data_IF_062946908926
#
_entry.id   IF_062946908926
#
_cell.length_a   1.000
_cell.length_b   1.000
_cell.length_c   1.000
_cell.angle_alpha   90.00
_cell.angle_beta   90.00
_cell.angle_gamma   90.00
#
_symmetry.space_group_name_H-M   'P 1'
#
loop_
_entity.id
_entity.type
_entity.pdbx_description
1 polymer ?
#
# COMPACT_ATOMS: atom_id res chain seq x y z
N UNK A 1 45.43 -15.74 0.70
CA UNK A 1 44.43 -16.18 -0.38
C UNK A 1 42.64 -15.89 0.13
N UNK A 2 42.35 -14.77 0.03
CA UNK A 2 41.68 -14.39 0.15
C UNK A 2 39.96 -14.98 -1.09
N UNK A 3 39.50 -15.87 -1.03
CA UNK A 3 38.41 -16.06 -1.91
C UNK A 3 37.02 -15.25 -2.37
N UNK A 4 37.39 -14.55 -3.36
CA UNK A 4 36.88 -13.39 -3.88
C UNK A 4 35.50 -14.67 -4.16
N UNK A 5 34.63 -14.40 -3.44
CA UNK A 5 32.91 -15.34 -3.67
C UNK A 5 32.37 -14.71 -5.02
N UNK A 6 32.02 -15.17 -6.26
CA UNK A 6 31.70 -14.65 -7.47
C UNK A 6 30.08 -13.90 -7.22
N UNK A 7 30.25 -12.88 -7.72
CA UNK A 7 29.14 -11.98 -7.99
C UNK A 7 27.96 -12.19 -8.67
N UNK A 8 27.78 -13.90 -9.26
CA UNK A 8 26.35 -14.44 -9.48
C UNK A 8 25.34 -14.82 -7.88
N UNK A 9 26.64 -15.41 -7.05
CA UNK A 9 25.95 -15.52 -5.74
C UNK A 9 24.97 -14.19 -5.34
N UNK A 10 24.82 -13.56 -5.34
CA UNK A 10 24.30 -11.49 -4.80
C UNK A 10 22.60 -11.18 -5.16
N UNK A 11 22.53 -11.74 -6.96
CA UNK A 11 21.53 -11.54 -7.74
C UNK A 11 20.94 -12.23 -7.02
N UNK A 12 21.15 -13.79 -6.12
CA UNK A 12 20.19 -14.62 -5.69
C UNK A 12 19.52 -14.14 -4.33
N UNK A 13 19.77 -12.73 -4.00
CA UNK A 13 19.03 -12.72 -2.70
C UNK A 13 17.97 -11.56 -2.37
N UNK A 14 17.98 -11.17 -3.82
CA UNK A 14 16.46 -10.83 -4.32
C UNK A 14 15.99 -11.96 -5.03
N UNK A 15 14.75 -12.45 -4.07
CA UNK A 15 13.92 -13.49 -4.30
C UNK A 15 14.33 -15.00 -4.33
N UNK A 16 15.33 -15.22 -3.41
CA UNK A 16 15.27 -16.78 -3.19
C UNK A 16 13.87 -17.20 -2.11
N UNK A 17 12.83 -17.55 -3.00
CA UNK A 17 11.96 -18.20 -2.38
C UNK A 17 12.39 -19.54 -1.62
N UNK A 18 12.15 -19.52 -0.18
CA UNK A 18 12.48 -20.77 0.41
C UNK A 18 10.43 -20.99 -0.20
N UNK A 19 10.54 -22.25 -0.98
CA UNK A 19 9.63 -23.08 -1.35
C UNK A 19 8.35 -22.90 -0.70
N UNK A 20 7.61 -22.46 0.18
CA UNK A 20 6.64 -22.41 0.92
C UNK A 20 5.45 -23.48 0.66
N UNK A 21 5.24 -24.40 1.98
CA UNK A 21 4.00 -25.54 1.78
C UNK A 21 2.93 -24.91 1.12
N UNK A 22 2.33 -25.54 0.44
CA UNK A 22 1.53 -24.88 -0.65
C UNK A 22 0.18 -24.76 0.50
N UNK A 23 -0.44 -23.15 0.26
CA UNK A 23 -1.21 -23.16 0.99
C UNK A 23 -2.32 -23.44 1.55
N UNK A 24 -3.06 -23.78 2.42
CA UNK A 24 -4.04 -24.24 3.21
C UNK A 24 -5.43 -24.02 2.20
N UNK A 25 -5.41 -22.97 1.56
CA UNK A 25 -6.37 -21.96 0.80
C UNK A 25 -6.24 -21.71 -0.40
N UNK A 26 -7.09 -21.79 -1.10
CA UNK A 26 -7.16 -21.45 -2.74
C UNK A 26 -6.76 -19.78 -2.86
N UNK A 27 -5.54 -19.94 -3.69
CA UNK A 27 -5.46 -18.64 -4.32
C UNK A 27 -5.75 -18.03 -5.52
N UNK A 28 -6.12 -19.54 -6.06
CA UNK A 28 -7.12 -19.17 -7.71
C UNK A 28 -7.98 -18.10 -7.59
N UNK A 29 -7.74 -17.00 -8.32
CA UNK A 29 -9.07 -16.29 -8.80
C UNK A 29 -9.41 -15.56 -7.18
N UNK A 30 -8.31 -15.38 -6.12
CA UNK A 30 -8.94 -14.97 -5.24
C UNK A 30 -9.51 -13.35 -5.22
N UNK A 31 -9.09 -12.28 -6.40
CA UNK A 31 -9.63 -10.94 -6.50
C UNK A 31 -10.80 -11.50 -6.40
N UNK A 32 -11.27 -12.21 -7.34
CA UNK A 32 -12.83 -12.54 -7.18
C UNK A 32 -13.74 -13.33 -6.55
N UNK A 33 -13.24 -13.89 -5.32
CA UNK A 33 -13.33 -14.83 -3.91
C UNK A 33 -13.58 -15.99 -4.56
N UNK A 34 -13.45 -16.42 -5.81
CA UNK A 34 -12.67 -18.11 -6.11
C UNK A 34 -14.53 -17.90 -6.91
N UNK A 35 -15.23 -16.81 -7.57
CA UNK A 35 -16.31 -16.34 -7.96
C UNK A 35 -17.44 -16.58 -7.18
N UNK A 36 -17.43 -16.93 -5.76
CA UNK A 36 -18.37 -17.25 -4.55
C UNK A 36 -18.39 -16.09 -3.54
N UNK A 37 -18.43 -15.00 -3.63
CA UNK A 37 -18.26 -13.72 -2.98
C UNK A 37 -19.59 -13.83 -1.67
N UNK A 38 -20.73 -14.79 -1.45
CA UNK A 38 -21.15 -14.50 -0.78
C UNK A 38 -20.70 -15.88 0.83
N UNK A 39 -20.30 -16.77 -0.37
CA UNK A 39 -19.60 -18.28 0.74
C UNK A 39 -18.34 -17.17 1.34
N UNK A 40 -17.91 -16.79 0.60
CA UNK A 40 -16.72 -15.81 1.33
C UNK A 40 -16.86 -14.75 2.14
N UNK A 41 -17.87 -14.56 2.18
CA UNK A 41 -18.56 -13.25 3.24
C UNK A 41 -18.97 -13.77 3.95
N UNK A 42 -19.97 -15.21 3.87
CA UNK A 42 -20.09 -15.96 5.05
C UNK A 42 -18.80 -16.34 5.75
N UNK A 43 -17.73 -16.60 5.15
CA UNK A 43 -16.61 -17.35 5.94
C UNK A 43 -16.22 -16.08 6.83
N UNK A 44 -16.02 -14.92 5.93
CA UNK A 44 -14.94 -13.64 7.05
C UNK A 44 -15.66 -13.42 7.95
N UNK A 45 -17.35 -13.42 7.99
CA UNK A 45 -17.71 -12.80 10.04
C UNK A 45 -17.62 -14.16 10.23
N UNK A 46 -17.30 -15.20 10.14
CA UNK A 46 -16.47 -15.79 11.53
C UNK A 46 -15.41 -15.91 11.86
N UNK A 47 -14.41 -15.30 10.50
CA UNK A 47 -12.70 -15.04 11.23
C UNK A 47 -12.26 -14.33 10.56
N UNK A 48 -12.35 -12.59 10.81
CA UNK A 48 -11.94 -11.80 9.71
C UNK A 48 -10.65 -12.21 9.25
N UNK A 49 -9.71 -12.29 10.81
CA UNK A 49 -8.63 -12.27 11.14
C UNK A 49 -8.00 -13.14 10.29
N UNK A 50 -8.46 -14.35 10.41
CA UNK A 50 -7.95 -15.43 9.58
C UNK A 50 -8.11 -14.87 8.14
N UNK A 51 -9.13 -14.56 7.16
CA UNK A 51 -9.12 -14.53 5.79
C UNK A 51 -8.50 -13.66 5.70
N UNK A 52 -7.86 -12.43 6.38
CA UNK A 52 -7.15 -11.22 6.25
C UNK A 52 -5.35 -11.71 6.12
N UNK A 53 -5.56 -13.04 6.62
CA UNK A 53 -4.11 -13.59 6.48
C UNK A 53 -3.80 -14.12 5.26
N UNK A 54 -5.33 -15.29 4.99
CA UNK A 54 -5.29 -15.97 3.80
C UNK A 54 -4.79 -14.72 2.52
N UNK A 55 -5.58 -13.87 2.80
CA UNK A 55 -5.35 -12.59 1.95
C UNK A 55 -4.08 -12.40 1.74
N UNK A 56 -3.79 -12.25 2.73
CA UNK A 56 -1.82 -11.27 2.79
C UNK A 56 -0.93 -12.59 2.36
N UNK A 57 -1.16 -13.68 2.66
CA UNK A 57 -0.42 -15.02 1.69
C UNK A 57 -0.50 -15.13 0.16
N UNK A 58 -1.41 -15.03 -0.17
CA UNK A 58 -2.25 -14.87 -1.52
C UNK A 58 -1.59 -13.70 -2.16
N UNK A 59 -1.36 -12.84 -1.68
CA UNK A 59 -1.09 -11.37 -2.45
C UNK A 59 0.57 -11.35 -2.56
N UNK A 60 1.25 -12.02 -0.87
CA UNK A 60 2.79 -12.77 -1.37
C UNK A 60 3.42 -14.02 -1.83
N UNK A 61 2.06 -15.05 -2.39
CA UNK A 61 2.47 -16.00 -3.15
C UNK A 61 3.18 -15.50 -4.94
N UNK A 62 4.35 -16.43 -5.01
CA UNK A 62 4.87 -15.97 -6.43
C UNK A 62 3.64 -15.83 -7.39
N UNK A 63 3.82 -14.98 -8.53
CA UNK A 63 2.69 -14.86 -9.48
C UNK A 63 2.75 -15.65 -10.18
N UNK A 64 3.73 -16.52 -10.59
CA UNK A 64 3.54 -17.81 -11.49
C UNK A 64 4.74 -18.24 -11.02
N UNK A 65 4.59 -19.83 -11.51
CA UNK A 65 5.76 -20.36 -11.57
C UNK A 65 7.04 -20.33 -11.48
N UNK A 66 7.89 -20.55 -10.83
CA UNK A 66 9.63 -19.59 -10.65
C UNK A 66 9.75 -18.08 -11.11
N UNK A 67 8.27 -17.29 -10.61
CA UNK A 67 8.28 -16.26 -10.68
C UNK A 67 9.19 -15.79 -9.45
N UNK A 68 10.08 -14.57 -9.55
CA UNK A 68 10.74 -14.12 -8.21
C UNK A 68 9.31 -12.65 -8.07
N UNK A 69 8.90 -12.66 -8.39
CA UNK A 69 7.57 -11.25 -8.26
C UNK A 69 6.27 -11.91 -7.35
N UNK A 70 6.04 -11.10 -6.46
CA UNK A 70 5.06 -11.51 -6.23
C UNK A 70 3.75 -11.52 -6.36
N UNK A 71 2.45 -11.58 -6.27
CA UNK A 71 1.21 -11.53 -7.06
C UNK A 71 0.59 -9.64 -6.54
N UNK A 72 1.20 -9.33 -5.63
CA UNK A 72 0.92 -8.11 -5.44
C UNK A 72 1.41 -6.79 -6.53
N UNK A 73 2.49 -7.31 -7.14
CA UNK A 73 3.47 -6.79 -7.71
C UNK A 73 3.37 -6.53 -8.99
N UNK A 74 2.10 -7.39 -9.56
CA UNK A 74 1.57 -7.64 -10.52
C UNK A 74 0.63 -6.73 -10.71
N UNK A 75 -0.13 -5.72 -9.37
CA UNK A 75 -1.18 -5.02 -9.46
C UNK A 75 -0.77 -3.43 -10.43
N UNK A 76 -2.18 -2.97 -10.17
CA UNK A 76 -1.39 -1.46 -11.25
C UNK A 76 -1.20 -0.24 -10.70
N UNK A 77 0.08 -0.31 -10.04
CA UNK A 77 0.49 1.05 -10.03
C UNK A 77 -0.60 2.34 -10.60
N UNK A 78 -0.94 3.47 -9.09
CA UNK A 78 -1.57 4.35 -9.45
C UNK A 78 -1.20 5.46 -9.85
N UNK A 79 0.13 5.67 -10.38
CA UNK A 79 0.73 6.36 -11.00
C UNK A 79 0.91 6.12 -12.89
N UNK A 80 0.65 4.99 -12.79
CA UNK A 80 -0.08 4.81 -14.23
C UNK A 80 -1.18 4.73 -14.61
N UNK A 81 -2.05 4.83 -13.55
CA UNK A 81 -4.26 4.75 -13.58
C UNK A 81 -4.30 7.01 -14.14
N UNK A 82 -3.52 7.38 -12.63
CA UNK A 82 -3.71 8.81 -12.65
C UNK A 82 -2.86 9.65 -13.67
N UNK A 83 -2.41 9.68 -14.59
CA UNK A 83 -1.42 9.83 -15.47
C UNK A 83 -1.32 11.36 -15.18
N UNK A 84 0.11 12.08 -15.18
CA UNK A 84 0.32 13.67 -14.90
C UNK A 84 -0.57 14.59 -16.13
N UNK A 85 -1.01 14.10 -16.96
CA UNK A 85 -1.50 14.86 -17.94
C UNK A 85 -3.22 14.82 -18.27
N UNK A 86 -3.47 13.77 -17.01
CA UNK A 86 -5.09 13.15 -17.28
C UNK A 86 -5.79 12.48 -18.39
N UNK A 87 -4.40 12.04 -18.99
CA UNK A 87 -5.26 11.15 -19.70
C UNK A 87 -5.48 10.10 -20.15
N UNK A 88 -6.20 8.98 -20.77
CA UNK A 88 -6.64 7.54 -20.16
C UNK A 88 -5.14 6.59 -19.97
N UNK A 89 -5.46 5.94 -18.90
CA UNK A 89 -4.10 4.93 -18.93
C UNK A 89 -4.18 3.96 -20.03
N UNK A 90 -2.94 3.79 -20.07
CA UNK A 90 -2.60 1.97 -20.93
C UNK A 90 -3.73 0.72 -20.08
N UNK A 91 -4.71 -0.20 -20.82
CA UNK A 91 -4.70 -1.15 -20.16
C UNK A 91 -4.16 -1.55 -18.99
N UNK A 92 -4.95 -2.88 -18.38
CA UNK A 92 -4.85 -3.25 -17.46
C UNK A 92 -3.10 -3.87 -17.63
N UNK A 93 -2.98 -4.97 -18.39
CA UNK A 93 -1.71 -5.77 -18.29
C UNK A 93 -0.54 -4.72 -19.04
N UNK A 94 -0.99 -3.96 -19.59
CA UNK A 94 0.26 -2.88 -20.22
C UNK A 94 0.67 -2.21 -19.29
N UNK A 95 1.87 -2.04 -18.89
CA UNK A 95 2.65 -1.36 -18.16
C UNK A 95 2.91 0.02 -18.91
N UNK A 96 3.75 1.39 -18.39
CA UNK A 96 4.02 2.23 -18.33
C UNK A 96 5.56 1.95 -18.56
N UNK A 97 7.07 1.68 -18.96
CA UNK A 97 8.09 1.81 -19.16
C UNK A 97 8.78 2.56 -18.35
N UNK A 98 9.56 1.75 -17.41
CA UNK A 98 11.02 1.72 -16.31
C UNK A 98 11.28 3.07 -16.84
N UNK A 99 11.46 4.66 -16.55
CA UNK A 99 12.59 5.79 -17.31
C UNK A 99 13.51 5.07 -17.77
N UNK A 100 14.35 5.36 -18.94
CA UNK A 100 15.48 5.05 -19.16
C UNK A 100 16.48 5.24 -18.60
N UNK A 101 16.35 6.21 -18.08
CA UNK A 101 17.64 7.05 -16.77
C UNK A 101 17.84 5.78 -15.29
N UNK A 102 16.55 5.41 -15.46
CA UNK A 102 16.28 4.52 -14.23
C UNK A 102 17.40 3.27 -14.62
N UNK A 103 16.57 2.62 -15.47
CA UNK A 103 17.42 1.62 -16.29
C UNK A 103 18.96 1.63 -16.45
N UNK A 104 18.96 2.65 -16.91
CA UNK A 104 20.74 3.27 -16.79
C UNK A 104 21.38 3.06 -15.74
N UNK A 105 20.77 3.44 -14.49
CA UNK A 105 21.43 3.54 -13.24
C UNK A 105 21.34 1.74 -12.83
N UNK A 106 20.38 0.98 -12.86
CA UNK A 106 20.09 0.27 -11.87
C UNK A 106 21.03 -1.09 -12.79
N UNK A 107 21.40 -0.70 -14.25
CA UNK A 107 22.33 -1.63 -15.20
C UNK A 107 23.97 -1.18 -14.50
N UNK A 108 24.03 -0.32 -14.04
CA UNK A 108 24.72 0.40 -13.50
C UNK A 108 25.29 0.43 -12.17
N UNK A 109 24.39 -0.58 -11.41
CA UNK A 109 24.47 -1.20 -9.89
C UNK A 109 24.38 -2.56 -9.97
N UNK A 110 24.23 -3.26 -10.92
CA UNK A 110 24.43 -4.43 -11.07
C UNK A 110 22.83 -5.23 -10.73
N UNK A 111 21.87 -4.58 -10.99
CA UNK A 111 20.29 -4.25 -10.27
C UNK A 111 19.63 -5.85 -11.51
N UNK A 112 18.52 -6.68 -11.42
CA UNK A 112 18.30 -6.87 -12.24
C UNK A 112 16.97 -6.41 -12.94
N UNK A 113 17.20 -5.96 -14.29
CA UNK A 113 16.17 -5.03 -15.25
C UNK A 113 15.36 -5.74 -15.58
N UNK A 114 14.93 -6.89 -15.76
CA UNK A 114 14.24 -7.93 -16.00
C UNK A 114 13.05 -8.10 -14.73
N UNK A 115 13.40 -7.48 -13.81
CA UNK A 115 12.38 -7.32 -12.21
C UNK A 115 11.29 -6.26 -12.71
N UNK A 116 10.67 -6.08 -11.98
CA UNK A 116 9.69 -4.69 -11.66
C UNK A 116 10.28 -3.60 -10.97
N UNK A 117 10.18 -2.55 -11.42
CA UNK A 117 11.21 -1.73 -10.66
C UNK A 117 9.70 -0.73 -9.90
N UNK A 118 9.37 -0.75 -8.55
CA UNK A 118 8.28 -0.13 -8.01
C UNK A 118 8.84 1.56 -7.84
N UNK A 119 7.99 2.27 -8.17
CA UNK A 119 7.52 3.71 -8.35
C UNK A 119 7.24 4.36 -7.02
N UNK A 120 8.38 4.68 -5.82
CA UNK A 120 8.29 4.79 -4.71
C UNK A 120 7.95 6.52 -4.30
N UNK A 121 6.82 6.80 -4.82
CA UNK A 121 6.22 8.29 -5.34
C UNK A 121 6.20 9.18 -4.47
N UNK A 122 5.53 8.73 -3.28
CA UNK A 122 4.80 9.20 -2.32
C UNK A 122 5.71 9.58 -0.96
N UNK A 123 5.60 10.36 0.10
CA UNK A 123 5.66 10.45 1.36
C UNK A 123 5.52 11.31 2.53
N UNK A 124 4.27 11.92 2.08
CA UNK A 124 3.10 12.21 2.78
C UNK A 124 2.37 11.28 3.40
N UNK A 125 1.88 11.26 4.91
CA UNK A 125 0.60 10.77 5.14
C UNK A 125 -0.54 11.93 5.22
N UNK A 126 -1.46 10.71 5.61
CA UNK A 126 -3.02 12.07 5.16
C UNK A 126 -3.10 12.86 6.04
N UNK A 127 -1.95 13.04 7.21
CA UNK A 127 -2.05 14.22 8.25
C UNK A 127 -1.34 15.54 7.53
N UNK A 128 -0.54 15.09 6.16
CA UNK A 128 0.56 16.12 6.07
C UNK A 128 1.97 15.54 6.55
N UNK A 129 1.94 15.42 8.04
CA UNK A 129 3.16 14.63 8.10
C UNK A 129 4.32 13.80 7.47
N UNK A 130 5.49 13.66 7.87
CA UNK A 130 6.34 12.55 7.23
C UNK A 130 7.04 11.81 8.19
N UNK A 131 6.79 10.12 8.06
CA UNK A 131 7.40 9.41 8.84
C UNK A 131 8.92 9.35 8.58
N UNK A 132 9.94 9.45 9.34
CA UNK A 132 11.16 9.32 9.19
C UNK A 132 11.76 7.84 9.31
N UNK A 133 13.05 7.45 9.02
CA UNK A 133 13.73 6.33 9.09
C UNK A 133 14.83 7.20 9.98
N UNK A 134 15.06 6.50 11.23
CA UNK A 134 16.09 6.16 12.47
C UNK A 134 16.31 4.97 12.72
N UNK A 135 16.69 5.13 14.31
CA UNK A 135 17.32 4.05 15.11
C UNK A 135 18.65 3.40 14.21
N UNK A 136 18.18 1.83 13.79
CA UNK A 136 19.45 0.91 13.38
C UNK A 136 19.68 1.46 11.98
N UNK A 137 18.83 2.45 11.13
CA UNK A 137 19.49 2.39 9.81
C UNK A 137 20.84 3.71 9.93
N UNK A 138 21.17 3.22 8.58
CA UNK A 138 22.62 4.07 8.27
C UNK A 138 22.48 5.41 8.33
N UNK A 139 24.17 5.79 8.55
CA UNK A 139 23.97 7.60 9.09
C UNK A 139 23.07 8.21 7.99
N UNK A 140 23.66 7.96 6.04
CA UNK A 140 23.15 8.32 5.13
C UNK A 140 21.40 8.20 5.10
N UNK A 141 20.74 7.38 5.68
CA UNK A 141 19.45 7.47 5.70
C UNK A 141 18.57 8.03 6.81
N UNK A 142 19.61 8.51 8.33
CA UNK A 142 19.06 8.91 9.17
C UNK A 142 18.58 10.06 8.41
N UNK A 143 16.55 10.05 9.11
CA UNK A 143 15.99 11.79 8.72
C UNK A 143 15.41 11.51 7.18
N UNK A 144 15.72 10.60 6.53
CA UNK A 144 14.78 10.54 5.50
C UNK A 144 13.81 9.93 5.23
N UNK A 145 12.49 10.05 4.39
CA UNK A 145 11.21 9.76 4.85
C UNK A 145 11.42 8.49 4.64
N UNK A 146 9.96 7.70 5.11
CA UNK A 146 9.68 6.57 4.62
C UNK A 146 8.70 6.66 3.70
N UNK A 147 8.46 5.86 2.56
CA UNK A 147 8.10 5.89 1.17
C UNK A 147 6.89 5.04 1.10
N UNK A 148 5.93 5.40 0.15
CA UNK A 148 5.04 4.76 -0.31
C UNK A 148 4.25 4.69 -1.86
N UNK A 149 3.58 3.53 -2.14
CA UNK A 149 3.32 3.28 -3.45
C UNK A 149 2.25 2.74 -2.96
N UNK A 150 1.16 3.17 -4.12
CA UNK A 150 -0.66 2.53 -4.16
C UNK A 150 -0.83 2.02 -5.52
N UNK A 151 -1.35 0.68 -5.20
CA UNK A 151 -1.83 -0.57 -5.98
C UNK A 151 -3.08 -0.44 -6.35
N UNK A 152 -3.60 -1.07 -7.32
CA UNK A 152 -4.77 -1.52 -7.98
C UNK A 152 -4.79 -2.99 -8.32
N UNK A 153 -6.48 -3.38 -7.95
CA UNK A 153 -6.79 -4.46 -8.64
C UNK A 153 -7.51 -4.70 -10.16
N UNK A 154 -7.81 -5.28 -10.73
CA UNK A 154 -8.27 -5.61 -12.06
C UNK A 154 -9.77 -4.82 -12.10
N UNK A 155 -10.70 -4.95 -10.92
CA UNK A 155 -11.89 -4.58 -11.26
C UNK A 155 -11.71 -3.09 -10.98
N UNK A 156 -11.21 -2.79 -9.78
CA UNK A 156 -10.72 -1.13 -9.49
C UNK A 156 -10.73 -0.30 -10.41
N UNK A 157 -9.21 -0.83 -11.45
CA UNK A 157 -9.01 -0.08 -12.37
C UNK A 157 -10.09 -0.42 -13.45
N UNK A 158 -10.70 -1.35 -14.14
CA UNK A 158 -11.49 -1.19 -15.07
C UNK A 158 -12.86 -0.38 -14.74
N UNK A 159 -13.71 -0.49 -13.20
CA UNK A 159 -14.18 0.54 -12.95
C UNK A 159 -13.93 2.27 -13.01
N UNK A 160 -12.48 2.07 -12.78
CA UNK A 160 -12.11 3.75 -12.94
C UNK A 160 -12.32 3.91 -14.51
N UNK A 161 -11.95 3.26 -15.60
CA UNK A 161 -11.56 3.45 -16.86
C UNK A 161 -12.91 3.45 -17.58
N UNK A 162 -13.85 2.79 -17.09
CA UNK A 162 -15.35 2.07 -17.95
C UNK A 162 -16.00 3.38 -16.82
N UNK A 163 -16.02 3.97 -16.33
CA UNK A 163 -16.35 5.30 -16.06
C UNK A 163 -16.09 6.58 -15.74
N UNK A 164 -14.59 6.92 -16.61
CA UNK A 164 -13.91 7.51 -17.24
C UNK A 164 -13.26 8.52 -16.05
N UNK A 165 -13.35 7.89 -14.45
CA UNK A 165 -13.03 9.07 -13.74
C UNK A 165 -11.44 8.85 -13.30
N UNK A 166 -10.67 8.47 -14.43
CA UNK A 166 -9.06 8.53 -14.40
C UNK A 166 -8.60 10.10 -14.05
N UNK A 167 -9.42 10.85 -14.54
CA UNK A 167 -8.82 12.24 -14.49
C UNK A 167 -10.03 12.92 -13.83
N UNK A 168 -9.60 14.20 -13.07
CA UNK A 168 -10.50 15.21 -12.81
C UNK A 168 -11.71 15.30 -13.59
N UNK A 169 -11.51 15.71 -14.75
CA UNK A 169 -12.60 16.13 -15.91
C UNK A 169 -14.10 15.11 -15.59
N UNK A 170 -14.18 13.80 -15.75
CA UNK A 170 -14.52 12.49 -15.63
C UNK A 170 -15.31 12.48 -14.14
N UNK A 171 -14.35 12.89 -13.10
CA UNK A 171 -14.50 13.59 -11.72
C UNK A 171 -15.90 14.21 -11.64
N UNK A 172 -15.26 15.45 -12.01
CA UNK A 172 -16.27 16.57 -12.39
C UNK A 172 -17.51 16.11 -13.35
N UNK A 173 -17.35 14.95 -13.86
CA UNK A 173 -19.02 15.08 -15.08
C UNK A 173 -20.07 14.14 -14.26
N UNK A 174 -19.40 13.74 -13.14
CA UNK A 174 -20.34 13.00 -12.08
C UNK A 174 -21.80 13.36 -11.49
N UNK A 175 -22.37 12.41 -12.16
CA UNK A 175 -23.95 13.08 -11.43
C UNK A 175 -24.92 11.99 -10.26
N UNK A 176 -24.01 11.37 -10.16
CA UNK A 176 -24.59 9.97 -8.74
C UNK A 176 -22.93 9.68 -8.01
N UNK A 177 -23.22 8.81 -7.27
CA UNK A 177 -22.32 8.21 -6.66
C UNK A 177 -21.77 7.10 -7.19
N UNK A 178 -20.25 7.02 -7.15
CA UNK A 178 -19.26 5.49 -7.65
C UNK A 178 -20.23 4.60 -6.76
N UNK A 179 -20.02 3.36 -7.30
CA UNK A 179 -20.08 1.66 -6.53
C UNK A 179 -19.85 1.25 -7.16
N UNK A 180 -18.22 0.65 -6.67
CA UNK A 180 -17.33 -0.39 -7.29
C UNK A 180 -17.65 -1.67 -7.08
N UNK A 181 -17.07 -2.57 -8.00
CA UNK A 181 -17.83 -3.87 -8.08
C UNK A 181 -17.15 -4.38 -6.80
N UNK A 182 -18.05 -5.55 -6.74
CA UNK A 182 -17.62 -6.65 -5.39
C UNK A 182 -15.87 -6.88 -5.08
N UNK A 183 -15.53 -7.25 -6.49
CA UNK A 183 -14.17 -8.14 -6.56
C UNK A 183 -12.96 -6.32 -6.71
N UNK A 184 -13.81 -5.35 -6.01
CA UNK A 184 -12.63 -4.51 -6.20
C UNK A 184 -11.55 -4.25 -5.02
N UNK A 185 -10.60 -4.15 -5.16
CA UNK A 185 -9.55 -3.83 -4.14
C UNK A 185 -8.07 -3.11 -4.58
N UNK A 186 -7.60 -2.45 -3.20
CA UNK A 186 -6.58 -1.47 -3.34
C UNK A 186 -5.49 -1.95 -2.42
N UNK A 187 -4.41 -1.68 -2.46
CA UNK A 187 -3.24 -1.48 -1.82
C UNK A 187 -2.73 -0.56 -1.46
N UNK A 188 -2.10 0.03 0.18
CA UNK A 188 -0.93 1.07 0.17
C UNK A 188 -0.08 0.22 0.87
N UNK A 189 1.65 0.48 0.55
CA UNK A 189 2.69 -0.20 0.64
C UNK A 189 3.80 1.00 1.04
N UNK A 190 3.70 0.72 2.15
CA UNK A 190 5.47 1.59 3.15
C UNK A 190 6.61 1.07 2.68
N UNK A 191 7.54 1.46 2.74
CA UNK A 191 8.91 1.26 2.62
C UNK A 191 9.67 2.26 2.73
N UNK A 192 10.56 0.92 3.73
CA UNK A 192 12.02 1.50 4.34
C UNK A 192 13.48 2.17 3.20
N UNK A 193 13.55 2.85 2.89
CA UNK A 193 14.56 2.55 1.67
C UNK A 193 16.13 2.68 1.53
N UNK A 194 16.54 2.01 0.80
CA UNK A 194 17.81 0.81 1.20
C UNK A 194 19.21 2.05 0.44
N UNK A 195 18.30 2.38 -1.05
CA UNK A 195 19.80 2.29 -1.74
C UNK A 195 20.26 1.33 -2.53
N UNK A 196 21.32 1.52 -2.70
CA UNK A 196 22.09 0.40 -2.92
C UNK A 196 23.36 -0.20 -2.15
N UNK A 197 23.30 0.12 -0.74
CA UNK A 197 23.82 -0.18 0.52
C UNK A 197 23.48 -2.10 1.05
N UNK A 198 24.49 -2.76 0.34
CA UNK A 198 24.71 -4.22 0.36
C UNK A 198 24.62 -4.73 2.08
N UNK A 199 25.22 -4.21 2.78
CA UNK A 199 25.01 -4.51 4.14
C UNK A 199 23.81 -4.48 4.67
N UNK A 200 23.32 -3.08 4.60
CA UNK A 200 21.85 -2.69 4.98
C UNK A 200 20.83 -3.67 4.11
N UNK A 201 20.68 -3.55 3.41
CA UNK A 201 19.76 -4.65 2.51
C UNK A 201 19.92 -6.05 3.33
N UNK A 202 21.51 -6.59 3.49
CA UNK A 202 21.17 -7.78 4.29
C UNK A 202 20.73 -7.47 5.85
N UNK A 203 21.08 -6.52 6.50
CA UNK A 203 20.01 -6.74 7.73
C UNK A 203 18.95 -6.46 7.74
N UNK A 204 18.08 -5.59 6.85
CA UNK A 204 16.72 -5.63 6.83
C UNK A 204 15.87 -7.40 6.52
N UNK A 205 17.01 -7.93 5.12
CA UNK A 205 16.37 -8.76 4.67
C UNK A 205 16.52 -9.94 6.17
N UNK A 206 17.74 -10.08 7.03
CA UNK A 206 17.72 -10.95 8.23
C UNK A 206 16.33 -10.53 9.10
N UNK A 207 16.56 -9.52 9.25
CA UNK A 207 14.79 -8.97 10.09
C UNK A 207 13.90 -9.49 9.52
N UNK A 208 13.79 -9.93 8.03
CA UNK A 208 12.95 -10.68 7.53
C UNK A 208 11.73 -9.58 6.82
N UNK A 209 12.50 -8.32 6.05
CA UNK A 209 11.44 -7.60 4.84
C UNK A 209 11.77 -7.98 4.19
N UNK A 210 10.27 -7.69 2.71
CA UNK A 210 10.71 -8.19 1.58
C UNK A 210 11.11 -7.21 1.13
N UNK A 211 12.41 -7.81 -0.17
CA UNK A 211 12.89 -6.50 -0.52
C UNK A 211 12.72 -6.45 -1.96
N UNK A 212 12.45 -5.10 -2.70
CA UNK A 212 12.61 -4.56 -4.01
C UNK A 212 13.26 -3.99 -4.97
N UNK A 213 13.19 -3.54 -5.58
CA UNK A 213 13.97 -2.88 -6.77
C UNK A 213 12.86 -1.54 -6.99
N UNK A 214 13.43 -0.85 -6.82
CA UNK A 214 12.60 0.62 -6.39
C UNK A 214 13.12 2.01 -7.10
N UNK A 215 12.57 2.51 -7.39
CA UNK A 215 12.93 3.99 -7.86
C UNK A 215 11.98 5.11 -7.35
N UNK A 216 12.38 6.39 -6.78
CA UNK A 216 11.63 7.55 -6.75
C UNK A 216 12.19 8.71 -7.34
N UNK A 217 11.47 9.62 -7.65
CA UNK A 217 12.22 11.09 -8.32
C UNK A 217 12.51 12.26 -6.90
N UNK A 218 13.75 12.22 -6.62
CA UNK A 218 14.17 13.16 -5.58
C UNK A 218 13.71 14.73 -6.52
N UNK A 219 13.67 15.86 -5.93
CA UNK A 219 13.11 17.35 -6.58
C UNK A 219 12.84 17.53 -7.79
N UNK A 220 12.22 16.43 -7.81
CA UNK A 220 11.17 16.55 -9.55
C UNK A 220 11.99 16.35 -10.46
N UNK A 221 13.05 16.00 -10.65
CA UNK A 221 13.92 15.68 -11.80
C UNK A 221 14.93 14.74 -11.41
N UNK A 222 15.67 14.38 -10.28
CA UNK A 222 17.04 13.59 -10.39
C UNK A 222 15.88 12.17 -10.01
N UNK A 223 15.63 10.96 -10.55
CA UNK A 223 15.82 9.38 -10.01
C UNK A 223 16.85 9.37 -9.22
N UNK A 224 15.84 8.82 -7.76
CA UNK A 224 16.98 7.88 -6.87
C UNK A 224 16.72 6.66 -7.39
N UNK A 225 17.50 4.99 -7.54
CA UNK A 225 17.66 4.05 -7.76
C UNK A 225 18.49 2.88 -6.99
N UNK A 226 18.13 2.04 -6.66
CA UNK A 226 18.24 1.09 -5.09
C UNK A 226 16.73 -0.09 -4.90
N UNK A 227 17.07 -0.76 -3.46
CA UNK A 227 16.50 -0.99 -2.53
C UNK A 227 15.11 -0.45 -2.21
N UNK A 228 13.83 -0.96 -1.65
CA UNK A 228 13.46 -0.83 -0.67
C UNK A 228 13.12 -2.25 0.16
N UNK A 229 12.63 -1.94 1.39
CA UNK A 229 12.13 -2.90 2.17
C UNK A 229 10.55 -2.95 2.59
N UNK A 230 9.75 -3.83 2.44
CA UNK A 230 8.08 -3.53 2.66
C UNK A 230 8.04 -3.46 4.14
N UNK A 231 8.06 -2.13 4.61
CA UNK A 231 7.35 -1.89 6.26
C UNK A 231 6.43 -2.13 6.73
N UNK A 232 5.18 -1.70 5.84
CA UNK A 232 3.91 -1.97 5.91
C UNK A 232 2.91 -1.80 4.39
N UNK A 233 1.95 -2.56 4.35
CA UNK A 233 1.04 -2.98 3.62
C UNK A 233 -0.72 -2.75 4.35
N UNK A 234 -1.44 -1.93 3.74
CA UNK A 234 -2.98 -1.69 3.67
C UNK A 234 -3.45 -2.87 2.68
N UNK A 235 -4.08 -3.35 2.90
CA UNK A 235 -5.86 -3.96 2.14
C UNK A 235 -6.62 -3.62 2.43
N UNK A 236 -7.27 -3.13 1.03
CA UNK A 236 -9.06 -2.80 1.45
C UNK A 236 -9.67 -3.00 0.07
N UNK A 237 -10.51 -3.63 0.36
CA UNK A 237 -11.49 -4.57 -0.49
C UNK A 237 -12.96 -4.77 -0.83
N UNK A 238 -13.70 -5.18 -1.38
CA UNK A 238 -15.36 -4.78 -1.35
C UNK A 238 -16.38 -5.93 -1.30
N UNK A 239 -15.51 -7.34 -0.91
CA UNK A 239 -16.20 -7.91 0.26
C UNK A 239 -17.16 -7.81 0.77
N UNK A 240 -17.38 -6.83 1.70
CA UNK A 240 -19.01 -6.08 2.43
C UNK A 240 -18.94 -4.79 1.39
N UNK A 241 -20.30 -4.22 2.38
CA UNK A 241 -21.14 -2.89 1.65
C UNK A 241 -19.91 -1.41 2.17
N UNK A 242 -19.92 -1.77 3.29
CA UNK A 242 -18.58 -0.49 3.61
C UNK A 242 -17.32 -1.23 3.47
N UNK A 243 -16.93 -2.07 2.39
CA UNK A 243 -15.38 -2.57 2.56
C UNK A 243 -14.95 -3.26 3.50
N UNK A 244 -13.84 -4.14 3.40
CA UNK A 244 -12.95 -4.62 4.39
C UNK A 244 -11.64 -4.07 4.72
N UNK A 245 -10.96 -3.81 4.97
CA UNK A 245 -9.72 -3.04 5.54
C UNK A 245 -9.10 -3.96 6.51
N UNK A 246 -7.22 -3.84 6.04
CA UNK A 246 -6.47 -4.66 6.70
C UNK A 246 -5.70 -4.06 6.51
N UNK A 247 -4.65 -4.09 7.73
CA UNK A 247 -3.11 -3.84 7.88
C UNK A 247 -2.08 -4.76 8.86
N UNK A 248 -1.11 -4.84 7.77
CA UNK A 248 -0.28 -5.50 7.88
C UNK A 248 1.11 -4.64 8.37
N UNK A 249 2.49 -4.82 9.30
CA UNK A 249 3.36 -4.40 9.25
C UNK A 249 4.44 -5.48 9.73
N UNK A 250 5.80 -4.96 9.54
CA UNK A 250 7.03 -5.61 10.14
C UNK A 250 7.20 -5.64 11.07
N UNK A 251 7.16 -6.73 12.40
CA UNK A 251 7.56 -6.36 13.75
C UNK A 251 8.84 -5.84 14.29
N UNK A 252 9.91 -5.55 12.87
CA UNK A 252 10.85 -5.02 13.24
C UNK A 252 10.89 -3.57 13.43
N UNK A 253 9.80 -2.78 12.59
CA UNK A 253 9.47 -1.65 12.39
C UNK A 253 10.55 -0.40 13.03
N UNK A 254 10.50 -0.54 14.46
CA UNK A 254 10.86 0.43 15.63
C UNK A 254 11.82 0.15 15.71
N UNK A 255 13.18 -0.47 15.24
CA UNK A 255 14.19 -0.86 15.01
C UNK A 255 14.59 0.39 13.82
N UNK A 256 13.87 1.10 12.68
CA UNK A 256 14.36 1.17 11.86
C UNK A 256 13.68 2.54 11.24
N UNK A 257 12.21 3.00 12.33
CA UNK A 257 11.84 4.58 11.99
C UNK A 257 11.33 4.62 13.49
N UNK A 258 11.10 6.12 13.64
CA UNK A 258 11.18 6.95 14.72
C UNK A 258 10.01 7.88 14.44
N UNK A 259 9.61 8.71 15.49
CA UNK A 259 7.99 9.41 15.65
C UNK A 259 8.86 10.76 15.84
N UNK A 260 8.32 11.74 15.32
CA UNK A 260 8.56 13.19 15.30
C UNK A 260 8.51 14.19 16.34
N UNK A 261 8.84 12.95 17.64
CA UNK A 261 9.51 14.05 18.87
C UNK A 261 10.45 14.56 18.98
N UNK A 262 10.81 15.43 20.04
CA UNK A 262 12.24 15.90 20.61
C UNK A 262 12.41 15.13 21.84
N UNK A 263 13.61 14.46 21.75
CA UNK A 263 14.23 13.31 20.80
C UNK A 263 13.38 12.10 20.45
N UNK A 264 13.98 12.21 19.19
CA UNK A 264 12.98 11.13 18.53
C UNK A 264 13.27 9.68 18.77
N UNK A 265 12.16 9.05 18.79
CA UNK A 265 11.87 7.66 19.51
C UNK A 265 11.56 7.01 18.50
N UNK A 266 11.63 5.11 18.87
CA UNK A 266 11.11 4.23 18.15
C UNK A 266 9.64 4.33 17.65
N UNK A 267 9.34 3.65 16.69
CA UNK A 267 7.83 3.87 16.08
C UNK A 267 7.17 2.84 16.51
N UNK A 268 6.16 2.68 17.15
CA UNK A 268 5.49 1.51 17.37
C UNK A 268 3.91 1.86 17.30
N UNK A 269 3.50 0.78 16.82
CA UNK A 269 2.01 0.57 16.68
C UNK A 269 1.15 0.64 18.49
N UNK A 270 0.33 1.71 18.30
CA UNK A 270 -0.55 2.11 19.74
C UNK A 270 -2.00 1.24 19.43
N UNK A 271 -2.29 0.79 18.32
CA UNK A 271 -3.88 0.37 18.12
C UNK A 271 -3.58 -1.66 17.67
N UNK A 272 -2.97 -1.82 18.04
CA UNK A 272 -2.86 -3.59 17.83
C UNK A 272 -1.23 -4.21 17.93
N UNK A 273 -1.26 -5.09 17.40
CA UNK A 273 -1.84 -6.22 17.22
C UNK A 273 -3.78 -5.98 18.01
N UNK A 274 -4.01 -6.05 17.51
CA UNK A 274 -5.77 -6.29 18.45
C UNK A 274 -5.84 -7.98 18.98
N UNK A 275 -6.73 -7.74 20.39
CA UNK A 275 -6.54 -9.23 20.23
C UNK A 275 -7.17 -10.14 19.76
N UNK A 276 -8.00 -10.14 18.81
CA UNK A 276 -8.66 -10.89 17.62
C UNK A 276 -7.06 -11.50 16.27
N UNK A 277 -6.61 -10.68 16.12
CA UNK A 277 -5.66 -11.04 15.36
C UNK A 277 -4.15 -11.45 15.96
N UNK A 278 -4.02 -11.50 17.65
CA UNK A 278 -2.83 -12.21 17.91
C UNK A 278 -2.90 -13.47 18.05
N UNK A 279 -3.94 -14.48 18.27
CA UNK A 279 -3.75 -15.65 18.31
C UNK A 279 -3.73 -16.31 16.65
N UNK A 280 -4.13 -15.53 15.91
CA UNK A 280 -3.89 -15.51 13.80
C UNK A 280 -2.81 -15.25 13.64
N UNK A 281 -2.13 -14.49 14.07
CA UNK A 281 -0.99 -13.82 13.89
C UNK A 281 0.39 -15.17 14.17
N UNK A 282 -0.25 -15.50 15.35
CA UNK A 282 0.96 -16.79 15.94
C UNK A 282 0.79 -17.87 15.11
N UNK A 283 -0.08 -18.38 14.78
CA UNK A 283 -1.00 -19.42 14.12
C UNK A 283 -0.34 -19.42 12.32
N UNK A 284 -0.39 -18.22 11.99
CA UNK A 284 0.13 -18.04 10.45
C UNK A 284 1.80 -17.82 10.68
N UNK A 285 2.13 -16.98 11.76
CA UNK A 285 3.85 -16.83 11.42
C UNK A 285 4.55 -17.88 11.53
N UNK A 286 4.28 -19.24 12.10
CA UNK A 286 4.43 -21.00 12.58
C UNK A 286 4.38 -21.35 11.40
N UNK A 287 3.26 -21.19 10.67
CA UNK A 287 3.02 -21.61 9.06
C UNK A 287 3.70 -21.12 7.87
N UNK A 288 4.05 -19.82 8.03
CA UNK A 288 4.46 -19.36 6.98
C UNK A 288 5.85 -19.12 7.47
N UNK A 289 6.84 -19.52 7.12
CA UNK A 289 8.16 -18.73 8.05
C UNK A 289 8.81 -17.23 6.99
N UNK A 290 8.83 -17.20 6.17
CA UNK A 290 8.92 -15.96 5.22
C UNK A 290 8.43 -14.95 5.65
N UNK A 291 7.05 -15.39 6.07
CA UNK A 291 6.41 -13.97 6.50
C UNK A 291 5.88 -13.80 8.02
N UNK A 292 6.69 -14.50 8.19
CA UNK A 292 6.71 -14.70 10.00
C UNK A 292 6.54 -13.20 10.73
N UNK A 293 8.00 -12.55 10.11
CA UNK A 293 8.04 -11.09 10.20
C UNK A 293 7.15 -10.25 10.63
N UNK A 294 6.20 -10.15 9.32
CA UNK A 294 4.75 -9.27 9.40
C UNK A 294 4.06 -9.92 10.04
N UNK A 295 3.39 -9.34 10.85
CA UNK A 295 1.76 -9.21 11.69
C UNK A 295 0.53 -8.48 11.19
N UNK A 296 -0.84 -8.99 11.18
CA UNK A 296 -1.89 -8.31 11.22
C UNK A 296 -2.57 -7.73 12.14
N UNK A 297 -2.28 -6.56 12.29
CA UNK A 297 -2.60 -5.45 13.30
C UNK A 297 -4.63 -5.27 13.57
N UNK A 298 -5.33 -5.55 12.45
CA UNK A 298 -6.36 -5.87 12.58
C UNK A 298 -7.19 -5.62 11.19
N UNK A 299 -9.01 -5.60 11.78
CA UNK A 299 -9.41 -5.63 10.66
C UNK A 299 -10.98 -4.84 10.69
N UNK A 300 -11.20 -3.84 9.97
CA UNK A 300 -12.51 -2.89 9.98
C UNK A 300 -13.15 -3.58 9.21
N UNK A 301 -14.41 -3.99 9.39
CA UNK A 301 -15.33 -4.21 7.67
C UNK A 301 -16.45 -3.82 8.22
N UNK A 302 -16.48 -2.81 9.09
CA UNK A 302 -18.11 -1.48 8.99
C UNK A 302 -17.32 -0.30 9.62
N UNK A 303 -17.80 0.57 9.20
CA UNK A 303 -17.40 1.73 9.02
C UNK A 303 -17.79 2.51 10.70
N UNK A 304 -16.60 2.57 11.31
CA UNK A 304 -17.21 2.97 13.22
C UNK A 304 -17.28 1.92 13.57
N UNK A 305 -16.99 0.63 13.45
CA UNK A 305 -17.16 -0.41 13.94
C UNK A 305 -15.93 -0.93 14.74
N UNK A 306 -15.74 -2.07 15.15
CA UNK A 306 -14.44 -2.66 16.03
C UNK A 306 -13.70 -3.18 14.91
N UNK A 307 -12.90 -2.58 15.48
CA UNK A 307 -12.27 -2.25 16.10
C UNK A 307 -12.27 -0.59 15.40
N UNK A 308 -12.38 0.61 16.47
CA UNK A 308 -12.84 1.69 16.61
C UNK A 308 -11.96 2.68 15.68
N UNK A 309 -10.44 2.07 16.58
CA UNK A 309 -9.41 2.75 16.06
C UNK A 309 -8.18 1.87 15.39
N UNK A 310 -7.47 1.96 14.13
CA UNK A 310 -6.90 1.01 14.16
C UNK A 310 -6.16 1.94 13.06
N UNK A 311 -4.53 1.51 13.19
CA UNK A 311 -3.41 2.52 12.46
C UNK A 311 -2.60 1.44 12.16
N UNK A 312 -1.64 1.42 10.65
CA UNK A 312 -0.21 1.01 10.98
C UNK A 312 0.59 2.24 11.01
N UNK A 313 1.64 1.54 12.33
CA UNK A 313 2.63 2.43 12.30
C UNK A 313 3.76 3.36 11.55
N UNK A 314 3.48 2.66 10.32
CA UNK A 314 4.26 3.37 9.28
C UNK A 314 3.48 4.26 8.04
N UNK A 315 2.05 3.97 8.45
CA UNK A 315 1.32 4.92 7.26
C UNK A 315 0.13 5.69 8.01
N UNK A 316 0.19 5.69 9.20
CA UNK A 316 -0.74 6.44 9.77
C UNK A 316 0.26 6.75 11.38
N UNK A 317 1.41 7.24 11.27
CA UNK A 317 2.22 7.28 12.37
C UNK A 317 2.04 8.25 13.34
N UNK A 318 1.77 9.13 12.74
CA UNK A 318 1.24 10.39 14.05
C UNK A 318 -0.08 10.69 14.28
N UNK A 319 -1.12 10.08 13.98
CA UNK A 319 -2.17 10.02 13.92
C UNK A 319 -3.36 8.95 14.50
N UNK A 320 -2.41 7.68 15.11
CA UNK A 320 -3.01 6.43 15.43
C UNK A 320 -4.07 6.28 16.02
N UNK A 321 -3.75 8.01 17.29
CA UNK A 321 -4.75 7.71 18.20
C UNK A 321 -5.93 8.30 17.80
N UNK A 322 -6.25 8.13 16.46
CA UNK A 322 -7.32 9.16 15.80
C UNK A 322 -7.45 8.02 14.28
N UNK A 323 -7.17 7.55 13.90
CA UNK A 323 -7.24 6.46 12.56
C UNK A 323 -8.32 6.07 13.03
N UNK A 324 -9.48 5.99 12.26
CA UNK A 324 -10.33 4.80 11.76
C UNK A 324 -10.63 4.98 10.37
N UNK A 325 -9.65 3.48 9.73
CA UNK A 325 -9.83 3.60 8.57
C UNK A 325 -10.75 3.66 7.57
N UNK A 326 -11.74 2.67 8.04
CA UNK A 326 -13.17 2.93 7.40
C UNK A 326 -13.76 4.04 7.19
N UNK A 327 -13.75 4.89 8.43
CA UNK A 327 -14.70 5.63 8.80
C UNK A 327 -14.15 7.22 8.38
N UNK A 328 -12.77 7.48 8.08
CA UNK A 328 -12.16 8.36 6.71
C UNK A 328 -12.35 7.97 5.97
N UNK A 329 -12.30 6.51 4.83
CA UNK A 329 -12.18 6.20 3.79
C UNK A 329 -13.50 6.63 2.97
N UNK A 330 -14.73 6.57 4.39
CA UNK A 330 -16.15 6.78 3.73
C UNK A 330 -16.59 7.94 3.32
N UNK A 331 -15.85 8.76 3.72
CA UNK A 331 -15.26 9.70 3.09
C UNK A 331 -14.93 11.03 2.24
N UNK A 332 -14.65 9.71 1.17
CA UNK A 332 -14.00 9.53 -0.23
C UNK A 332 -14.77 10.30 -1.06
N UNK A 333 -15.25 11.34 -1.48
CA UNK A 333 -16.13 12.38 -2.00
C UNK A 333 -15.47 13.53 -3.20
N UNK A 334 -16.18 13.92 -4.32
CA UNK A 334 -15.82 14.78 -5.17
C UNK A 334 -16.94 16.17 -5.37
N UNK A 335 -17.01 16.81 -5.82
CA UNK A 335 -17.50 18.27 -5.67
C UNK A 335 -16.83 19.15 -7.39
N UNK A 336 -17.80 18.87 -8.16
CA UNK A 336 -17.23 19.74 -9.62
C UNK A 336 -17.14 21.57 -9.07
N UNK A 337 -17.80 21.88 -7.38
CA UNK A 337 -17.33 22.99 -7.34
C UNK A 337 -16.84 23.34 -6.12
N UNK A 338 -16.68 22.25 -5.06
CA UNK A 338 -15.90 22.13 -3.92
C UNK A 338 -14.51 21.74 -3.96
N UNK A 339 -14.23 20.44 -5.20
CA UNK A 339 -13.28 20.11 -4.91
C UNK A 339 -13.28 18.73 -4.24
N UNK A 340 -12.26 17.72 -3.79
CA UNK A 340 -12.64 16.86 -2.91
C UNK A 340 -12.94 16.83 -1.62
N UNK A 341 -13.72 16.14 -1.28
CA UNK A 341 -13.82 16.72 0.45
C UNK A 341 -12.81 16.53 1.34
N UNK A 342 -12.89 17.33 2.47
CA UNK A 342 -12.23 17.70 3.76
C UNK A 342 -12.52 16.84 4.32
N UNK A 343 -11.24 16.19 4.44
CA UNK A 343 -11.57 14.80 6.08
C UNK A 343 -10.78 15.22 7.03
N UNK A 344 -10.05 16.45 7.07
CA UNK A 344 -9.17 17.19 8.29
C UNK A 344 -10.59 17.93 8.17
N UNK A 345 -11.28 17.42 10.06
CA UNK A 345 -12.65 18.25 10.23
C UNK A 345 -11.84 19.44 11.44
N UNK A 346 -12.49 20.76 11.39
CA UNK A 346 -11.82 21.41 12.55
C UNK A 346 -12.34 21.24 13.90
N UNK A 347 -11.48 20.72 15.03
CA UNK A 347 -12.24 20.96 16.30
C UNK A 347 -11.57 21.65 17.29
N UNK A 348 -11.78 22.56 18.57
CA UNK A 348 -11.23 23.92 18.87
C UNK A 348 -10.00 24.17 18.94
N UNK A 349 -9.49 23.45 19.14
CA UNK A 349 -7.74 23.29 18.94
C UNK A 349 -6.79 22.83 17.94
N UNK A 350 -7.74 22.29 17.38
CA UNK A 350 -6.99 21.56 16.06
C UNK A 350 -7.78 21.34 14.85
N UNK A 351 -7.36 19.75 14.58
CA UNK A 351 -7.88 18.81 13.14
C UNK A 351 -8.37 17.74 14.31
N UNK A 352 -9.16 16.95 13.58
CA UNK A 352 -9.46 15.20 14.00
C UNK A 352 -9.98 14.89 12.53
N UNK A 353 -9.94 13.39 12.62
CA UNK A 353 -10.45 12.91 11.61
C UNK A 353 -11.55 11.84 11.68
N UNK A 354 -12.01 11.43 10.76
CA UNK A 354 -13.58 10.64 11.26
C UNK A 354 -13.15 9.51 11.98
N UNK A 355 -13.46 9.25 13.01
CA UNK A 355 -13.29 7.62 13.42
C UNK A 355 -15.22 7.16 13.87
N UNK A 356 -16.30 7.46 13.05
CA UNK A 356 -17.50 7.23 12.94
C UNK A 356 -17.95 7.48 11.69
N UNK A 357 -18.62 6.99 10.85
CA UNK A 357 -19.48 7.78 9.72
C UNK A 357 -20.24 9.32 10.02
N UNK A 358 -19.92 9.78 8.61
CA UNK A 358 -20.31 11.42 8.86
C UNK A 358 -21.81 10.90 7.91
N UNK A 359 -22.68 11.81 8.57
CA UNK A 359 -24.02 11.76 7.94
C UNK A 359 -24.11 12.33 6.81
N UNK A 360 -25.31 11.92 5.96
CA UNK A 360 -25.37 12.16 4.67
C UNK A 360 -25.44 13.68 4.42
N UNK A 361 -26.09 14.53 4.96
CA UNK A 361 -25.70 15.79 4.81
C UNK A 361 -24.46 16.47 4.92
N UNK A 362 -22.95 16.16 5.55
CA UNK A 362 -22.26 16.55 5.30
C UNK A 362 -21.20 16.29 3.85
N UNK A 363 -22.34 15.49 3.49
CA UNK A 363 -21.75 15.32 1.54
C UNK A 363 -22.65 16.04 0.89
N UNK A 364 -23.40 17.32 0.91
CA UNK A 364 -24.19 17.75 0.16
C UNK A 364 -23.57 18.49 -0.54
N UNK A 365 -24.07 18.53 -1.96
CA UNK A 365 -23.26 18.93 -3.48
C UNK A 365 -22.11 17.99 -3.63
N UNK A 366 -22.01 17.05 -3.11
CA UNK A 366 -20.46 16.14 -3.31
C UNK A 366 -21.40 14.58 -4.03
N UNK A 367 -20.44 13.83 -4.72
CA UNK A 367 -20.86 12.31 -4.94
C UNK A 367 -19.56 11.38 -4.54
N UNK A 368 -20.03 11.18 -3.58
CA UNK A 368 -19.53 9.85 -3.03
C UNK A 368 -18.33 9.01 -4.32
N UNK A 369 -17.09 8.79 -3.87
CA UNK A 369 -16.18 8.05 -4.46
C UNK A 369 -16.11 6.29 -3.87
N UNK A 370 -17.12 5.57 -3.39
CA UNK A 370 -17.34 5.24 -2.40
C UNK A 370 -16.35 5.33 -1.42
N UNK A 371 -15.27 4.23 -1.06
CA UNK A 371 -14.20 4.13 -0.21
C UNK A 371 -12.32 4.09 -0.81
N UNK A 372 -12.81 4.69 -2.05
CA UNK A 372 -11.51 4.62 -3.17
C UNK A 372 -10.79 6.18 -2.92
N UNK A 373 -10.38 6.41 -2.31
CA UNK A 373 -8.94 7.68 -1.68
C UNK A 373 -8.17 7.96 -3.00
N UNK A 374 -7.73 6.71 -3.72
CA UNK A 374 -6.70 6.92 -4.56
C UNK A 374 -7.08 7.80 -6.17
N UNK A 375 -8.63 7.87 -6.16
CA UNK A 375 -9.16 8.84 -7.31
C UNK A 375 -8.85 10.32 -7.09
N UNK A 376 -8.33 11.10 -5.93
CA UNK A 376 -7.98 12.02 -5.51
C UNK A 376 -6.51 12.33 -6.43
N UNK A 377 -5.87 11.05 -6.59
CA UNK A 377 -4.48 11.37 -7.49
C UNK A 377 -4.70 11.58 -9.25
N UNK A 378 -6.15 11.93 -9.41
CA UNK A 378 -6.23 12.58 -10.71
C UNK A 378 -5.99 13.76 -11.29
N UNK A 379 -5.73 13.85 -12.63
CA UNK A 379 -5.33 15.47 -12.73
C UNK A 379 -6.12 15.47 -13.83
N UNK A 380 -6.07 17.05 -13.85
CA UNK A 380 -6.94 17.19 -15.09
C UNK A 380 -6.27 17.34 -15.95
N UNK A 381 -7.14 16.65 -17.51
CA UNK A 381 -6.49 16.74 -18.93
C UNK A 381 -6.01 17.74 -19.39
N UNK A 382 -4.76 17.91 -19.48
CA UNK A 382 -3.88 19.26 -20.13
C UNK A 382 -5.14 18.87 -22.02
N UNK A 383 -5.10 20.04 -22.12
CA UNK A 383 -5.26 20.55 -23.68
C UNK A 383 -3.88 20.49 -24.04
N UNK A 384 -3.89 19.22 -25.48
CA UNK A 384 -2.76 19.53 -25.95
C UNK A 384 -2.06 20.56 -26.59
N UNK A 385 -0.91 21.33 -25.73
CA UNK A 385 -0.22 22.61 -26.19
C UNK A 385 0.69 23.31 -24.80
N UNK A 386 1.60 22.70 -25.63
CA UNK A 386 3.15 23.65 -24.94
C UNK A 386 3.91 22.17 -23.51
N UNK A 387 4.74 21.45 -24.42
CA UNK A 387 6.16 21.27 -23.93
C UNK A 387 7.04 22.81 -24.46
#
# INVERSE_FOLDING_TARGET
MQRALPLAVLSALAGLAQAQSQPAFDCTAFFEYGGKPEEVRKAFEQSPETLAWDWFVCLNHPQAQDSADRVWEGLKPTDQVFLPDGSKPLPYEQREPTPVAVVKAAQAMGMDTTRTFHNLDSTQQVDGLILEMGGNVPAAQRGKPVRFQLLMGRDTFGYIVDKGVYNVDGQAALTANLAFPAAAWELKTAWIWIGNDQAFMKTLANDGYYIVQAYYLQNGSQYQVGYAALSGMHVINKLTDDWVWTTFENRNNSKYTVTNDIPPKPMTNSTGPTSAAQPVNASFQSQYPALAQYELIGVQHTAGGAPKLLANSQLESAFQSQSSCLACHDTAAYSAKKGYFNFALPQQDGIVYPTEPLPDSAFAGYNKLDFVWSLKRAQWKRQGGQQ
#
